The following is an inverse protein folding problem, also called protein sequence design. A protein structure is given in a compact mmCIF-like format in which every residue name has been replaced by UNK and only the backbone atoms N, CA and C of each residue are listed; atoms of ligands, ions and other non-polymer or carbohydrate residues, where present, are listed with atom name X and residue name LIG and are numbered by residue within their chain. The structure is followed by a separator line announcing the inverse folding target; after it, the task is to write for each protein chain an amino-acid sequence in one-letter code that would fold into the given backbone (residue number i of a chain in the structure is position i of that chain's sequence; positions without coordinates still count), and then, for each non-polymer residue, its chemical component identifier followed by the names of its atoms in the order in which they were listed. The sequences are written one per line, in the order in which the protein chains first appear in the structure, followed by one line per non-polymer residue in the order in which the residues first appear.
data_IF_091137037980
#
_entry.id   IF_091137037980
#
_cell.length_a   1.000
_cell.length_b   1.000
_cell.length_c   1.000
_cell.angle_alpha   90.00
_cell.angle_beta   90.00
_cell.angle_gamma   90.00
#
_symmetry.space_group_name_H-M   'P 1'
#
loop_
_entity.id
_entity.type
_entity.pdbx_description
1 polymer ?
#
# COMPACT_ATOMS: atom_id res chain seq x y z
N UNK A 1 -21.43 -4.89 -5.88
CA UNK A 1 -20.40 -4.69 -6.59
C UNK A 1 -20.33 -3.46 -5.88
N UNK A 2 -18.79 -2.76 -5.61
CA UNK A 2 -18.39 -1.52 -5.04
C UNK A 2 -18.49 -0.76 -6.44
N UNK A 3 -19.18 0.74 -5.81
CA UNK A 3 -18.61 2.02 -6.67
C UNK A 3 -17.55 2.22 -7.11
N UNK A 4 -17.00 2.02 -7.77
CA UNK A 4 -15.06 2.36 -8.45
C UNK A 4 -15.61 3.96 -8.86
N UNK A 5 -15.40 5.26 -8.24
CA UNK A 5 -15.08 6.30 -8.16
C UNK A 5 -14.42 6.60 -9.63
N UNK A 6 -15.37 7.62 -10.52
CA UNK A 6 -14.81 7.79 -11.77
C UNK A 6 -13.15 8.53 -11.72
N UNK A 7 -12.84 9.05 -10.79
CA UNK A 7 -11.84 10.06 -10.61
C UNK A 7 -10.87 9.22 -8.86
N UNK A 8 -9.85 9.08 -9.18
CA UNK A 8 -9.23 8.86 -8.17
C UNK A 8 -9.03 9.67 -7.06
N UNK A 9 -9.14 8.71 -6.00
CA UNK A 9 -9.49 9.99 -4.67
C UNK A 9 -8.53 10.70 -3.89
N UNK A 10 -6.97 10.54 -4.61
CA UNK A 10 -5.77 11.59 -4.23
C UNK A 10 -6.19 12.60 -5.17
N UNK A 11 -6.56 12.40 -6.53
CA UNK A 11 -6.59 13.26 -7.69
C UNK A 11 -8.09 14.40 -7.26
N UNK A 12 -9.21 13.67 -6.84
CA UNK A 12 -10.56 14.43 -6.46
C UNK A 12 -9.88 15.17 -5.06
N UNK A 13 -9.02 14.63 -3.88
CA UNK A 13 -8.88 15.15 -2.70
C UNK A 13 -7.85 16.14 -3.17
N UNK A 14 -7.22 16.18 -4.10
CA UNK A 14 -6.12 17.30 -4.41
C UNK A 14 -7.20 18.66 -5.04
N UNK A 15 -7.69 18.32 -6.09
CA UNK A 15 -9.01 19.15 -6.66
C UNK A 15 -9.43 20.07 -5.51
N UNK A 16 -10.52 19.14 -5.26
CA UNK A 16 -11.06 19.64 -3.59
C UNK A 16 -10.52 20.92 -2.48
N UNK A 17 -9.07 20.05 -2.21
CA UNK A 17 -8.38 21.30 -1.48
C UNK A 17 -7.93 22.61 -1.92
N UNK A 18 -7.90 22.42 -3.33
CA UNK A 18 -7.25 24.05 -3.87
C UNK A 18 -8.16 24.45 -4.17
N UNK A 19 -9.59 23.92 -4.38
CA UNK A 19 -10.86 24.86 -4.28
C UNK A 19 -11.08 25.59 -2.91
N UNK A 20 -10.67 24.57 -2.03
CA UNK A 20 -10.81 25.07 -0.50
C UNK A 20 -10.14 26.22 -0.18
N UNK A 21 -8.62 25.88 -0.63
CA UNK A 21 -8.08 27.15 -1.33
C UNK A 21 -7.94 28.40 -1.47
N UNK A 22 -8.92 28.05 -3.03
CA UNK A 22 -8.83 29.23 -3.73
C UNK A 22 -9.99 30.01 -2.96
N UNK A 23 -11.40 29.67 -2.76
CA UNK A 23 -12.26 30.04 -1.67
C UNK A 23 -11.38 31.06 -0.55
N UNK A 24 -10.32 30.83 -0.47
CA UNK A 24 -9.52 31.81 0.55
C UNK A 24 -10.32 31.72 1.99
N UNK A 25 -11.11 30.95 2.71
CA UNK A 25 -11.17 30.52 3.98
C UNK A 25 -10.04 30.78 4.74
N UNK A 26 -9.28 31.39 4.85
CA UNK A 26 -7.83 31.29 5.38
C UNK A 26 -7.92 31.54 7.09
N UNK A 27 -9.14 31.90 7.41
CA UNK A 27 -9.74 31.83 9.37
C UNK A 27 -11.07 32.20 9.36
N UNK A 28 -12.15 31.98 9.08
CA UNK A 28 -13.70 32.14 8.90
C UNK A 28 -14.11 31.10 9.08
N UNK A 29 -14.08 29.88 8.27
CA UNK A 29 -15.16 28.60 8.26
C UNK A 29 -14.35 27.48 9.63
N UNK A 30 -15.56 27.74 10.28
CA UNK A 30 -15.26 26.26 11.22
C UNK A 30 -15.10 25.41 10.95
N UNK A 31 -14.46 23.99 11.35
CA UNK A 31 -13.80 22.80 10.94
C UNK A 31 -15.35 22.39 10.74
N UNK A 32 -16.48 22.02 11.71
CA UNK A 32 -17.51 21.62 11.29
C UNK A 32 -18.49 22.42 9.79
N UNK A 33 -18.71 23.07 9.40
CA UNK A 33 -18.44 23.69 7.95
C UNK A 33 -18.12 23.54 7.41
N UNK A 34 -16.72 22.96 7.44
CA UNK A 34 -15.56 22.20 6.61
C UNK A 34 -15.92 21.36 5.96
N UNK A 35 -16.56 20.34 7.08
CA UNK A 35 -17.08 18.67 6.99
C UNK A 35 -18.60 18.90 5.89
N UNK A 36 -19.05 19.73 6.53
CA UNK A 36 -20.47 19.72 5.31
C UNK A 36 -20.67 19.85 4.39
N UNK A 37 -19.10 21.04 4.04
CA UNK A 37 -18.96 21.05 2.91
C UNK A 37 -18.27 20.29 1.90
N UNK A 38 -17.06 19.39 2.42
CA UNK A 38 -16.78 18.37 2.15
C UNK A 38 -17.91 17.02 1.82
N UNK A 39 -18.60 16.69 2.49
CA UNK A 39 -19.66 15.83 2.57
C UNK A 39 -20.45 15.98 1.23
N UNK A 40 -21.07 17.38 1.26
CA UNK A 40 -21.69 17.92 0.41
C UNK A 40 -20.94 17.50 -0.97
N UNK A 41 -19.98 17.92 -1.30
CA UNK A 41 -19.21 17.70 -2.49
C UNK A 41 -19.11 16.18 -3.04
N UNK A 42 -18.67 15.13 -2.04
CA UNK A 42 -18.57 14.12 -2.41
C UNK A 42 -20.16 13.40 -3.28
N UNK A 43 -21.20 14.07 -3.02
CA UNK A 43 -22.27 14.11 -3.59
C UNK A 43 -23.03 12.96 -2.86
N UNK A 44 -24.31 12.65 -3.48
CA UNK A 44 -25.28 11.79 -2.66
C UNK A 44 -24.44 10.39 -2.57
N UNK A 45 -23.79 9.52 -3.43
CA UNK A 45 -23.30 8.34 -3.32
C UNK A 45 -22.13 8.48 -2.64
N UNK A 46 -21.04 9.43 -2.25
CA UNK A 46 -20.14 9.65 -1.53
C UNK A 46 -20.62 10.15 0.03
N UNK A 47 -21.56 11.08 0.18
CA UNK A 47 -22.73 10.61 1.65
C UNK A 47 -22.55 9.66 2.34
N UNK A 48 -23.83 8.70 1.57
CA UNK A 48 -24.18 7.15 1.46
C UNK A 48 -22.79 6.91 2.01
N UNK A 49 -21.68 6.71 1.33
CA UNK A 49 -20.71 5.70 2.39
C UNK A 49 -20.13 6.12 3.22
N UNK A 50 -19.65 7.68 3.31
CA UNK A 50 -19.03 8.10 4.50
C UNK A 50 -20.13 7.88 5.41
N UNK A 51 -21.54 7.93 5.30
CA UNK A 51 -22.73 7.22 7.14
C UNK A 51 -22.53 6.01 6.85
N UNK A 52 -22.28 5.32 6.30
CA UNK A 52 -22.10 3.45 6.43
C UNK A 52 -20.55 3.26 7.33
N UNK A 53 -19.67 4.42 6.71
CA UNK A 53 -18.25 3.67 7.62
C UNK A 53 -18.21 4.57 8.59
N UNK A 54 -18.71 5.79 8.83
CA UNK A 54 -18.76 6.67 10.19
C UNK A 54 -19.91 6.07 11.23
N UNK A 55 -19.25 5.55 12.39
CA UNK A 55 -20.12 4.74 13.28
C UNK A 55 -20.48 5.91 14.35
N UNK A 56 -20.07 7.37 14.24
CA UNK A 56 -19.81 8.30 15.19
C UNK A 56 -20.99 9.54 14.76
N UNK A 57 -22.13 9.67 15.46
CA UNK A 57 -23.43 10.76 15.58
C UNK A 57 -22.35 11.47 15.63
N UNK A 58 -22.58 12.98 14.47
CA UNK A 58 -22.02 14.04 14.45
C UNK A 58 -22.12 15.50 15.67
N UNK A 59 -21.23 14.97 16.22
CA UNK A 59 -20.78 15.74 17.70
C UNK A 59 -19.16 16.52 18.32
N UNK A 60 -19.14 17.41 17.72
CA UNK A 60 -18.40 18.50 18.47
C UNK A 60 -16.67 18.31 18.59
N UNK A 61 -16.20 18.16 17.94
CA UNK A 61 -14.48 18.46 17.77
C UNK A 61 -13.56 19.36 16.98
N UNK A 62 -12.88 19.99 17.51
CA UNK A 62 -12.26 21.11 16.91
C UNK A 62 -11.40 20.34 15.52
N UNK A 63 -11.70 19.05 15.38
CA UNK A 63 -10.91 18.06 14.13
C UNK A 63 -11.74 17.54 13.26
N UNK A 64 -13.19 17.74 13.18
CA UNK A 64 -15.03 17.16 12.86
C UNK A 64 -14.22 16.93 11.39
N UNK A 65 -13.32 17.90 10.72
CA UNK A 65 -13.26 18.03 9.20
C UNK A 65 -11.66 16.72 9.08
N UNK A 66 -10.82 17.29 9.70
CA UNK A 66 -9.58 16.34 9.31
C UNK A 66 -9.92 14.74 9.62
N UNK A 67 -10.67 14.83 10.60
CA UNK A 67 -11.01 13.07 11.14
C UNK A 67 -12.00 12.97 9.82
N UNK A 68 -12.82 13.22 9.58
CA UNK A 68 -13.71 13.03 7.70
C UNK A 68 -12.68 13.03 6.87
N UNK A 69 -11.50 13.79 6.78
CA UNK A 69 -10.61 13.48 5.67
C UNK A 69 -10.04 12.15 6.04
N UNK A 70 -8.97 12.03 6.96
CA UNK A 70 -8.46 10.60 7.52
C UNK A 70 -9.42 9.74 6.98
N UNK A 71 -10.62 9.39 7.10
CA UNK A 71 -11.83 8.21 7.44
C UNK A 71 -12.02 7.77 6.09
N UNK A 72 -12.08 8.64 4.95
CA UNK A 72 -12.05 9.37 3.68
C UNK A 72 -10.74 8.77 2.75
N UNK A 73 -9.67 8.66 3.42
CA UNK A 73 -7.91 8.66 3.22
C UNK A 73 -8.27 6.72 3.19
N UNK A 74 -8.70 6.89 4.45
CA UNK A 74 -8.53 5.17 4.43
C UNK A 74 -9.67 4.38 4.13
N UNK A 75 -10.41 4.86 3.52
CA UNK A 75 -11.58 4.21 3.03
C UNK A 75 -11.21 3.89 1.40
N UNK A 76 -10.71 4.89 1.08
CA UNK A 76 -10.40 4.71 -0.42
C UNK A 76 -8.94 4.63 -0.52
N UNK A 77 -8.02 4.67 0.00
CA UNK A 77 -6.80 3.86 0.09
C UNK A 77 -6.79 2.69 -0.63
N UNK A 78 -5.91 2.69 -1.79
CA UNK A 78 -5.48 1.62 -2.23
C UNK A 78 -5.48 0.21 -1.22
N UNK A 79 -6.33 -0.45 -1.32
CA UNK A 79 -6.84 -1.94 -0.91
C UNK A 79 -5.67 -2.75 -1.05
N UNK A 80 -4.70 -3.03 -1.04
CA UNK A 80 -3.41 -3.65 -1.23
C UNK A 80 -4.15 -5.23 -1.02
N UNK A 81 -4.49 -5.73 -2.26
CA UNK A 81 -5.00 -6.94 -2.47
C UNK A 81 -3.52 -8.32 -2.19
N UNK A 82 -3.18 -8.30 -1.03
CA UNK A 82 -2.40 -9.53 -0.30
C UNK A 82 -2.27 -10.26 -1.01
N UNK A 83 -3.29 -10.82 -2.17
CA UNK A 83 -3.66 -12.10 -2.58
C UNK A 83 -2.65 -11.94 -3.85
N UNK A 84 -2.93 -10.52 -4.20
CA UNK A 84 -2.36 -10.18 -5.97
C UNK A 84 -0.91 -10.07 -5.52
N UNK A 85 -0.35 -9.27 -4.32
CA UNK A 85 1.06 -9.31 -4.60
C UNK A 85 1.74 -10.03 -4.04
N UNK A 86 1.29 -11.45 -3.10
CA UNK A 86 1.92 -12.70 -2.67
C UNK A 86 1.81 -13.34 -4.24
N UNK A 87 1.09 -13.29 -5.32
CA UNK A 87 1.19 -14.04 -6.47
C UNK A 87 2.06 -13.26 -7.33
N UNK A 88 2.61 -12.11 -7.41
CA UNK A 88 3.68 -11.26 -7.90
C UNK A 88 4.98 -11.82 -7.38
N UNK A 89 5.21 -11.90 -6.35
CA UNK A 89 6.27 -12.59 -5.24
C UNK A 89 6.62 -13.87 -5.60
N UNK A 90 5.58 -14.80 -5.38
CA UNK A 90 5.39 -16.25 -5.64
C UNK A 90 5.97 -16.10 -7.11
N UNK A 91 5.99 -15.03 -8.25
CA UNK A 91 5.73 -15.46 -9.89
C UNK A 91 7.53 -15.07 -9.81
N UNK A 92 7.92 -13.92 -9.29
CA UNK A 92 9.06 -13.53 -9.61
C UNK A 92 10.40 -14.27 -9.76
N UNK A 93 10.71 -14.51 -10.86
CA UNK A 93 11.93 -15.58 -10.55
C UNK A 93 13.12 -14.68 -11.81
N UNK A 94 14.39 -14.93 -11.42
CA UNK A 94 15.45 -14.31 -11.73
C UNK A 94 15.68 -14.07 -13.58
N UNK A 95 15.84 -13.02 -14.39
CA UNK A 95 15.62 -12.74 -15.37
C UNK A 95 16.80 -13.45 -16.61
N UNK A 96 17.13 -13.59 -17.60
CA UNK A 96 18.34 -14.33 -18.04
C UNK A 96 19.15 -13.08 -17.95
N UNK A 97 20.33 -12.91 -17.66
CA UNK A 97 21.06 -12.14 -17.64
C UNK A 97 21.13 -11.12 -16.60
N UNK A 98 19.88 -11.20 -15.66
CA UNK A 98 19.84 -10.24 -14.74
C UNK A 98 20.98 -10.54 -13.21
N UNK A 99 21.40 -9.28 -12.51
CA UNK A 99 22.31 -9.69 -11.59
C UNK A 99 21.45 -9.94 -10.32
N UNK A 100 21.83 -10.83 -9.63
CA UNK A 100 21.12 -11.45 -8.39
C UNK A 100 20.67 -10.44 -7.63
N UNK A 101 21.83 -9.51 -7.35
CA UNK A 101 21.74 -8.13 -6.40
C UNK A 101 20.39 -7.69 -6.92
N UNK A 102 20.13 -7.34 -8.09
CA UNK A 102 18.96 -6.55 -8.60
C UNK A 102 17.44 -7.44 -8.56
N UNK A 103 17.66 -8.99 -8.91
CA UNK A 103 16.74 -9.90 -8.25
C UNK A 103 15.96 -9.72 -7.14
N UNK A 104 16.88 -9.93 -6.42
CA UNK A 104 16.81 -9.92 -4.56
C UNK A 104 16.29 -8.67 -3.99
N UNK A 105 17.04 -7.53 -4.41
CA UNK A 105 15.89 -5.84 -4.43
C UNK A 105 14.85 -6.11 -4.69
N UNK A 106 14.50 -6.50 -5.86
CA UNK A 106 12.93 -6.77 -6.80
C UNK A 106 12.17 -7.34 -5.43
N UNK A 107 12.81 -8.87 -4.90
CA UNK A 107 11.81 -9.51 -4.07
C UNK A 107 11.79 -9.15 -2.82
N UNK A 108 12.66 -8.05 -2.41
CA UNK A 108 12.76 -6.93 -1.03
C UNK A 108 11.65 -6.44 -1.48
N UNK A 109 11.82 -5.36 -2.41
CA UNK A 109 10.52 -4.68 -2.74
C UNK A 109 8.75 -5.16 -2.74
N UNK A 110 8.82 -6.33 -3.32
CA UNK A 110 7.51 -7.32 -3.99
C UNK A 110 7.15 -7.94 -2.34
N UNK A 111 7.86 -8.16 -1.13
CA UNK A 111 7.88 -8.82 0.04
C UNK A 111 7.03 -7.56 1.49
N UNK A 112 7.40 -6.45 1.13
CA UNK A 112 7.01 -5.32 1.86
C UNK A 112 5.46 -4.95 1.91
N UNK A 113 4.63 -5.41 0.68
CA UNK A 113 3.10 -5.43 0.57
C UNK A 113 2.68 -6.94 1.01
N UNK A 114 3.47 -7.92 0.85
CA UNK A 114 2.74 -9.11 1.35
C UNK A 114 2.21 -9.75 2.80
N UNK A 115 2.30 -8.90 3.54
CA UNK A 115 2.21 -9.05 5.01
C UNK A 115 2.42 -10.16 5.21
N UNK A 116 4.13 -10.97 5.61
CA UNK A 116 4.49 -11.96 5.53
C UNK A 116 4.76 -12.55 7.30
N UNK A 117 4.40 -11.25 7.98
CA UNK A 117 5.06 -11.42 9.41
C UNK A 117 6.39 -12.00 9.51
N UNK A 118 6.79 -13.21 10.41
CA UNK A 118 7.60 -13.31 11.23
C UNK A 118 8.45 -14.34 9.89
N UNK A 119 7.71 -15.03 9.18
CA UNK A 119 8.70 -15.82 8.31
C UNK A 119 8.93 -14.65 7.04
N UNK A 120 8.62 -13.64 7.44
CA UNK A 120 9.25 -12.84 5.85
C UNK A 120 11.03 -13.35 5.32
N UNK A 121 12.00 -13.40 6.02
CA UNK A 121 13.11 -13.08 5.46
C UNK A 121 13.41 -14.57 4.79
N UNK A 122 12.64 -16.04 5.49
CA UNK A 122 12.63 -17.08 5.03
C UNK A 122 11.98 -16.87 3.78
N UNK A 123 11.17 -16.15 3.03
CA UNK A 123 10.25 -16.60 2.48
C UNK A 123 10.89 -15.84 1.43
N UNK A 124 11.92 -14.92 1.03
CA UNK A 124 12.51 -14.07 0.49
C UNK A 124 13.72 -15.46 0.23
N UNK A 125 14.31 -15.94 0.73
CA UNK A 125 15.33 -16.70 0.71
C UNK A 125 14.91 -18.15 0.31
N UNK A 126 13.98 -18.52 0.41
CA UNK A 126 13.44 -19.71 -0.51
C UNK A 126 12.90 -19.45 -1.57
N UNK A 127 12.47 -17.82 -1.75
CA UNK A 127 12.50 -17.50 -3.90
C UNK A 127 13.87 -17.05 -4.25
N UNK A 128 14.63 -16.90 -3.58
CA UNK A 128 16.36 -16.84 -4.21
C UNK A 128 16.62 -18.12 -4.61
N UNK A 129 16.55 -19.30 -3.36
CA UNK A 129 17.34 -20.84 -3.49
C UNK A 129 16.72 -21.32 -4.90
N UNK A 130 14.65 -20.88 -5.07
CA UNK A 130 14.15 -21.85 -5.43
C UNK A 130 14.40 -21.14 -7.50
N UNK A 131 14.29 -19.66 -7.37
CA UNK A 131 14.46 -19.35 -8.63
C UNK A 131 15.84 -18.54 -9.44
N UNK A 132 17.18 -18.52 -8.69
CA UNK A 132 18.26 -18.39 -9.28
C UNK A 132 18.70 -18.99 -10.57
N UNK A 133 19.09 -18.22 -11.58
CA UNK A 133 19.11 -18.99 -12.94
C UNK A 133 20.52 -19.77 -12.52
N UNK A 134 21.54 -19.24 -11.74
CA UNK A 134 22.89 -20.00 -11.16
C UNK A 134 22.76 -20.91 -10.41
N UNK A 135 22.52 -22.19 -11.22
CA UNK A 135 22.77 -24.03 -10.81
C UNK A 135 23.87 -24.12 -9.46
N UNK A 136 25.12 -23.46 -9.68
CA UNK A 136 26.21 -24.00 -8.92
C UNK A 136 25.88 -23.01 -7.93
N UNK A 137 25.17 -21.73 -7.65
CA UNK A 137 24.73 -20.97 -6.90
C UNK A 137 23.85 -22.28 -5.91
N UNK A 138 22.78 -22.28 -6.60
CA UNK A 138 21.40 -22.98 -6.32
C UNK A 138 22.18 -24.26 -5.45
N UNK A 139 22.83 -25.15 -6.07
CA UNK A 139 23.33 -26.20 -5.56
C UNK A 139 24.34 -25.60 -3.85
N UNK A 140 24.94 -24.71 -3.77
CA UNK A 140 25.19 -24.40 -2.92
C UNK A 140 24.67 -23.63 -1.69
N UNK A 141 23.21 -23.26 -2.11
CA UNK A 141 22.28 -23.13 -1.66
C UNK A 141 21.05 -23.85 -0.95
N UNK A 142 20.67 -25.00 -1.39
CA UNK A 142 20.42 -25.94 -1.10
C UNK A 142 21.23 -27.10 -0.10
N UNK A 143 22.78 -26.75 -0.18
CA UNK A 143 23.26 -27.39 1.00
C UNK A 143 23.41 -26.42 2.22
N UNK A 144 23.29 -25.15 2.53
CA UNK A 144 23.32 -24.59 3.13
C UNK A 144 21.44 -23.84 3.67
N UNK A 145 20.90 -24.69 3.02
CA UNK A 145 18.94 -24.19 3.13
C UNK A 145 18.48 -23.70 4.29
N UNK A 146 19.64 -24.25 5.73
CA UNK A 146 19.27 -24.02 6.73
C UNK A 146 18.99 -22.19 7.60
N UNK A 147 20.55 -21.55 6.68
CA UNK A 147 21.34 -20.48 6.76
C UNK A 147 20.25 -19.59 6.61
N UNK A 148 20.82 -18.17 7.67
CA UNK A 148 19.56 -17.21 7.67
C UNK A 148 20.09 -16.28 6.20
N UNK A 149 18.88 -15.60 6.05
CA UNK A 149 18.99 -14.51 4.42
C UNK A 149 20.67 -13.96 4.20
N UNK A 150 20.93 -13.12 5.22
CA UNK A 150 22.22 -12.50 4.94
C UNK A 150 23.61 -13.23 4.42
N UNK A 151 22.98 -14.73 4.98
CA UNK A 151 24.52 -15.82 5.01
C UNK A 151 24.46 -16.34 3.43
N UNK A 152 23.12 -16.44 2.85
CA UNK A 152 22.81 -16.91 1.35
C UNK A 152 22.69 -15.47 0.81
N UNK A 153 22.90 -14.57 1.16
CA UNK A 153 23.23 -13.33 0.29
C UNK A 153 24.50 -13.11 -0.05
N UNK A 154 25.62 -13.69 0.81
CA UNK A 154 27.21 -13.55 0.67
C UNK A 154 27.73 -14.60 0.17
N UNK A 155 26.60 -15.85 -0.26
CA UNK A 155 26.78 -17.28 -1.21
C UNK A 155 27.20 -16.56 -2.64
N UNK A 156 25.58 -16.08 -2.86
CA UNK A 156 25.12 -15.64 -3.97
C UNK A 156 25.67 -14.87 -4.41
N UNK A 157 26.90 -13.35 -3.76
CA UNK A 157 27.95 -12.58 -4.18
C UNK A 157 29.45 -13.75 -4.01
N UNK A 158 29.67 -14.18 -3.91
CA UNK A 158 30.75 -15.43 -3.82
C UNK A 158 30.66 -15.84 -5.03
#
# INVERSE_FOLDING_TARGET
MGNIPPIKWLEWKDYFLNYLGAINVDNKMAAEQKKIFLLHSLGPMGLKTYNKMSKSPVSGDICAFNAAMLDLDKYFAPKVCVGIVRYKFFQRKQEKGELVDDYVADLKKLALDCKFGAIHDELIRDQVVMHCNNQSIQERLWINGASPLDEILAIVRS
#
